data_IF_414999139435
#
_entry.id   IF_414999139435
#
_cell.length_a   1.000
_cell.length_b   1.000
_cell.length_c   1.000
_cell.angle_alpha   90.00
_cell.angle_beta   90.00
_cell.angle_gamma   90.00
#
_symmetry.space_group_name_H-M   'P 1'
#
loop_
_entity.id
_entity.type
_entity.pdbx_description
1 polymer ?
#
# COMPACT_ATOMS: atom_id res chain seq x y z
N UNK A 1 14.15 -15.46 0.68
CA UNK A 1 13.08 -14.20 1.49
C UNK A 1 13.24 -13.40 1.04
N UNK A 2 11.55 -12.93 0.74
CA UNK A 2 11.45 -11.44 -0.02
C UNK A 2 10.85 -10.77 0.86
N UNK A 3 11.25 -9.49 0.94
CA UNK A 3 10.69 -8.52 1.40
C UNK A 3 10.18 -7.46 0.76
N UNK A 4 8.75 -7.36 0.32
CA UNK A 4 8.13 -6.47 0.59
C UNK A 4 8.22 -5.24 1.46
N UNK A 5 8.49 -4.08 1.06
CA UNK A 5 8.31 -3.05 1.54
C UNK A 5 7.61 -1.91 1.03
N UNK A 6 6.32 -1.53 1.36
CA UNK A 6 5.26 -1.22 1.25
C UNK A 6 5.89 0.74 1.49
N UNK A 7 5.77 1.61 0.95
CA UNK A 7 6.27 3.24 0.90
C UNK A 7 5.02 4.00 0.01
N UNK A 8 4.68 4.89 0.54
CA UNK A 8 4.43 6.30 -0.47
C UNK A 8 5.77 6.47 -1.19
N UNK A 9 6.83 7.15 -0.82
CA UNK A 9 7.65 7.22 -1.17
C UNK A 9 8.70 6.31 -2.03
N UNK A 10 9.11 6.77 -3.26
CA UNK A 10 9.97 5.94 -3.99
C UNK A 10 11.03 5.20 -2.96
N UNK A 11 11.58 4.28 -3.88
CA UNK A 11 13.00 3.75 -3.22
C UNK A 11 14.25 4.35 -3.49
N UNK A 12 14.50 4.74 -2.42
CA UNK A 12 16.06 5.50 -2.20
C UNK A 12 16.93 4.94 -3.47
N UNK A 13 17.59 5.58 -4.43
CA UNK A 13 18.84 5.04 -5.39
C UNK A 13 19.50 4.05 -4.70
N UNK A 14 19.87 2.62 -5.14
CA UNK A 14 20.38 1.55 -4.98
C UNK A 14 19.81 0.24 -4.12
N UNK A 15 18.91 0.88 -3.86
CA UNK A 15 17.93 -0.19 -2.52
C UNK A 15 17.28 -0.91 -3.33
N UNK A 16 17.32 -1.08 -4.49
CA UNK A 16 16.46 -1.82 -5.37
C UNK A 16 17.27 -3.15 -6.26
N UNK A 17 17.41 -4.31 -5.83
CA UNK A 17 17.78 -5.07 -6.18
C UNK A 17 18.06 -6.33 -5.29
N UNK A 18 19.10 -7.23 -5.58
CA UNK A 18 19.76 -8.26 -4.49
C UNK A 18 20.65 -7.66 -3.37
N UNK A 19 19.67 -7.98 -1.69
CA UNK A 19 20.92 -8.15 -0.88
C UNK A 19 21.11 -9.25 -0.79
N UNK A 20 22.01 -9.06 0.33
CA UNK A 20 23.22 -10.43 0.91
C UNK A 20 23.05 -10.00 2.26
N UNK A 21 22.80 -10.89 3.15
CA UNK A 21 22.75 -11.19 4.61
C UNK A 21 23.61 -11.80 5.14
N UNK A 22 24.87 -11.63 5.90
CA UNK A 22 25.62 -12.54 6.46
C UNK A 22 25.66 -12.37 7.64
N UNK A 23 25.54 -13.71 8.26
CA UNK A 23 25.70 -13.89 10.20
C UNK A 23 27.07 -14.45 10.52
N UNK A 24 27.65 -13.17 10.68
CA UNK A 24 29.28 -13.93 11.64
C UNK A 24 28.86 -14.87 13.34
N UNK A 25 27.67 -15.25 12.89
CA UNK A 25 27.94 -16.36 14.15
C UNK A 25 28.96 -17.21 14.48
N UNK A 26 29.71 -17.17 15.71
CA UNK A 26 30.36 -17.97 16.52
C UNK A 26 29.90 -19.59 15.77
N UNK A 27 30.51 -20.83 15.18
CA UNK A 27 29.56 -21.93 15.43
C UNK A 27 29.94 -23.00 13.72
N UNK A 28 30.10 -24.40 13.94
CA UNK A 28 29.69 -24.66 12.68
C UNK A 28 28.20 -24.94 11.92
N UNK A 29 27.69 -23.96 12.10
CA UNK A 29 25.94 -23.76 11.37
C UNK A 29 26.41 -23.56 10.30
N UNK A 30 25.37 -24.29 8.82
CA UNK A 30 25.91 -24.47 7.83
C UNK A 30 25.22 -23.47 6.34
N UNK A 31 24.60 -22.32 7.44
CA UNK A 31 24.18 -21.26 6.35
C UNK A 31 24.83 -20.21 7.31
N UNK A 32 25.53 -19.39 6.29
CA UNK A 32 26.18 -18.57 6.88
C UNK A 32 26.00 -16.74 5.64
N UNK A 33 25.30 -17.06 4.71
CA UNK A 33 24.50 -16.39 3.58
C UNK A 33 23.25 -16.54 3.51
N UNK A 34 22.35 -15.36 3.26
CA UNK A 34 20.80 -14.90 2.70
C UNK A 34 20.98 -14.33 1.68
N UNK A 35 20.34 -14.41 0.77
CA UNK A 35 20.06 -13.82 -0.39
C UNK A 35 17.99 -13.02 -0.15
N UNK A 36 18.17 -11.67 -0.44
CA UNK A 36 16.83 -11.20 -0.31
C UNK A 36 16.99 -10.27 -1.87
N UNK A 37 15.54 -10.41 -2.62
CA UNK A 37 15.31 -9.83 -3.70
C UNK A 37 14.07 -8.31 -3.21
N UNK A 38 14.60 -7.40 -3.00
CA UNK A 38 14.11 -6.24 -3.00
C UNK A 38 13.83 -5.24 -4.12
N UNK A 39 12.39 -5.37 -4.34
CA UNK A 39 11.51 -4.69 -5.60
C UNK A 39 10.93 -3.36 -4.67
N UNK A 40 10.58 -2.04 -5.09
CA UNK A 40 9.73 -1.04 -5.48
C UNK A 40 8.33 -1.56 -5.97
N UNK A 41 7.57 -1.58 -5.62
CA UNK A 41 6.06 -1.81 -6.03
C UNK A 41 5.33 -0.42 -6.01
N UNK A 42 5.11 0.87 -7.17
CA UNK A 42 4.72 1.96 -6.85
C UNK A 42 3.45 2.25 -6.44
N UNK A 43 2.88 2.32 -5.27
CA UNK A 43 1.95 2.99 -4.73
C UNK A 43 1.07 4.23 -5.36
N UNK A 44 0.43 4.07 -5.74
CA UNK A 44 -0.27 5.53 -6.44
C UNK A 44 -1.73 5.97 -5.94
N UNK A 45 -1.85 6.35 -4.39
CA UNK A 45 -2.89 6.38 -3.77
C UNK A 45 -4.00 7.61 -4.75
N UNK A 46 -5.49 7.66 -5.05
CA UNK A 46 -6.08 8.21 -5.68
C UNK A 46 -6.88 9.28 -4.24
N UNK A 47 -6.44 10.33 -4.31
CA UNK A 47 -6.75 11.35 -3.20
C UNK A 47 -8.25 11.82 -3.80
N UNK A 48 -9.61 12.08 -2.34
CA UNK A 48 -10.09 13.07 -2.78
C UNK A 48 -10.32 13.96 -3.36
N UNK A 49 -9.08 14.84 -3.26
CA UNK A 49 -9.14 16.17 -4.23
C UNK A 49 -8.79 16.17 -5.36
N UNK A 50 -8.86 14.66 -6.00
CA UNK A 50 -8.31 14.56 -7.20
C UNK A 50 -9.71 14.01 -8.38
N UNK A 51 -10.59 13.44 -7.29
CA UNK A 51 -11.73 13.07 -7.94
C UNK A 51 -12.86 14.21 -8.73
N UNK A 52 -12.40 14.01 -10.22
CA UNK A 52 -13.73 14.80 -10.81
C UNK A 52 -15.01 14.62 -10.57
N UNK A 53 -15.58 16.07 -10.15
CA UNK A 53 -16.90 16.34 -9.49
C UNK A 53 -17.92 15.15 -10.90
N UNK A 54 -17.27 15.36 -12.25
CA UNK A 54 -18.37 14.77 -13.02
C UNK A 54 -18.18 13.36 -13.45
N UNK A 55 -17.80 12.88 -12.24
CA UNK A 55 -17.51 11.12 -12.02
C UNK A 55 -18.29 10.84 -10.94
N UNK A 56 -18.74 11.78 -10.01
CA UNK A 56 -19.01 11.35 -8.50
C UNK A 56 -20.33 11.56 -8.82
N UNK A 57 -21.81 10.50 -8.24
CA UNK A 57 -23.03 11.10 -8.08
C UNK A 57 -23.05 10.97 -6.42
N UNK A 58 -24.13 12.05 -5.88
CA UNK A 58 -24.65 11.85 -4.64
C UNK A 58 -25.81 11.66 -4.41
N UNK A 59 -26.03 10.82 -3.64
CA UNK A 59 -27.42 10.54 -2.94
C UNK A 59 -27.67 10.44 -1.55
N UNK A 60 -29.06 11.14 -1.34
CA UNK A 60 -29.12 10.98 -0.14
C UNK A 60 -30.50 10.59 0.64
N UNK A 61 -29.65 9.78 1.53
CA UNK A 61 -30.66 8.58 2.57
C UNK A 61 -31.38 9.06 3.84
N UNK A 62 -31.80 8.56 4.31
CA UNK A 62 -32.02 8.12 5.52
C UNK A 62 -31.01 7.38 6.23
N UNK A 63 -30.73 7.93 7.42
CA UNK A 63 -30.25 7.21 8.33
C UNK A 63 -30.65 5.91 8.72
N UNK A 64 -30.01 4.53 8.90
CA UNK A 64 -30.76 3.19 9.41
C UNK A 64 -30.13 2.69 10.77
N UNK A 65 -30.83 3.18 11.58
CA UNK A 65 -30.56 2.57 13.20
C UNK A 65 -31.51 2.79 14.19
N UNK A 66 -31.70 1.89 15.17
CA UNK A 66 -32.57 2.13 16.47
C UNK A 66 -32.26 3.58 16.64
N UNK A 67 -32.28 4.85 16.44
CA UNK A 67 -32.05 5.60 16.94
C UNK A 67 -33.15 6.51 17.25
N UNK A 68 -33.57 7.24 17.74
CA UNK A 68 -34.76 8.06 18.17
C UNK A 68 -35.06 8.82 17.13
N UNK A 69 -36.36 9.77 17.60
CA UNK A 69 -37.21 10.12 16.24
C UNK A 69 -36.17 11.49 15.60
N UNK A 70 -35.45 11.94 16.29
CA UNK A 70 -34.90 12.85 15.18
C UNK A 70 -33.61 12.16 14.66
N UNK A 71 -32.98 10.73 14.51
CA UNK A 71 -32.27 10.30 13.90
C UNK A 71 -32.59 9.79 11.95
N UNK A 72 -34.46 9.61 12.58
CA UNK A 72 -35.04 9.17 11.43
C UNK A 72 -35.67 9.73 10.57
N UNK A 73 -35.78 11.10 11.03
CA UNK A 73 -36.61 12.34 10.31
C UNK A 73 -35.78 12.67 9.38
N UNK A 74 -34.44 12.60 9.35
CA UNK A 74 -33.33 13.59 8.58
C UNK A 74 -32.83 12.98 7.72
N UNK A 75 -32.69 13.33 6.72
CA UNK A 75 -31.87 13.20 5.16
C UNK A 75 -30.17 12.92 5.50
N UNK A 76 -29.50 12.80 6.76
CA UNK A 76 -27.93 12.76 7.10
C UNK A 76 -27.46 12.09 6.38
N UNK A 77 -28.34 10.79 6.28
CA UNK A 77 -26.84 9.58 5.32
C UNK A 77 -26.44 9.97 3.91
N UNK A 78 -25.52 9.54 3.56
CA UNK A 78 -25.03 10.10 2.18
C UNK A 78 -24.39 8.56 1.21
N UNK A 79 -24.71 8.49 -0.01
CA UNK A 79 -24.38 7.41 -0.75
C UNK A 79 -23.16 8.49 -1.77
N UNK A 80 -22.27 7.55 -1.98
CA UNK A 80 -21.71 8.78 -2.92
C UNK A 80 -21.26 7.25 -4.27
N UNK A 81 -21.46 7.52 -5.12
CA UNK A 81 -21.04 6.39 -6.51
C UNK A 81 -19.99 7.17 -7.23
N UNK A 82 -19.12 6.39 -7.51
CA UNK A 82 -17.85 7.30 -8.94
C UNK A 82 -18.67 5.74 -9.86
N UNK A 83 -19.07 6.86 -11.14
CA UNK A 83 -19.99 6.33 -12.33
C UNK A 83 -19.04 5.10 -13.02
N UNK A 84 -17.30 5.70 -13.16
CA UNK A 84 -16.52 5.11 -14.07
C UNK A 84 -16.14 3.47 -13.51
N UNK A 85 -16.48 3.46 -12.28
CA UNK A 85 -15.87 1.87 -11.43
C UNK A 85 -16.77 1.24 -10.87
N UNK A 86 -18.50 1.82 -10.81
CA UNK A 86 -19.71 1.39 -10.24
C UNK A 86 -19.11 1.40 -9.02
N UNK A 87 -18.20 1.99 -8.03
CA UNK A 87 -17.75 1.35 -6.66
C UNK A 87 -18.69 2.72 -6.01
N UNK A 88 -19.39 1.99 -4.64
CA UNK A 88 -20.24 3.43 -3.80
C UNK A 88 -20.04 2.94 -2.66
N UNK A 89 -19.88 4.04 -1.93
CA UNK A 89 -20.00 4.14 -0.91
C UNK A 89 -20.92 4.73 0.18
N UNK A 90 -21.49 4.57 1.87
CA UNK A 90 -22.36 4.91 2.33
C UNK A 90 -22.37 5.58 3.63
N UNK A 91 -21.96 6.82 4.04
CA UNK A 91 -21.99 6.95 5.40
C UNK A 91 -22.73 7.96 5.64
N UNK A 92 -23.43 7.64 7.04
CA UNK A 92 -23.99 7.73 8.11
C UNK A 92 -23.63 8.52 9.62
N UNK A 93 -22.23 8.26 9.67
CA UNK A 93 -21.72 8.35 10.82
C UNK A 93 -22.05 9.90 11.58
N UNK A 94 -22.07 10.63 11.15
CA UNK A 94 -22.01 12.01 11.36
C UNK A 94 -23.85 12.73 11.12
N UNK A 95 -24.53 13.14 11.98
CA UNK A 95 -25.58 14.66 12.11
C UNK A 95 -25.80 15.09 10.62
N UNK A 96 -24.73 15.64 10.27
CA UNK A 96 -24.23 17.03 9.60
C UNK A 96 -24.36 15.80 7.70
N UNK A 97 -24.87 16.34 7.11
CA UNK A 97 -25.17 15.74 5.41
C UNK A 97 -23.75 16.27 4.79
N UNK A 98 -23.09 17.58 5.54
CA UNK A 98 -22.30 18.02 4.25
C UNK A 98 -20.87 17.15 5.39
N UNK A 99 -20.79 17.00 6.39
CA UNK A 99 -20.00 16.31 7.15
C UNK A 99 -19.74 14.88 6.21
N UNK A 100 -21.04 14.30 6.52
CA UNK A 100 -20.60 12.87 5.68
C UNK A 100 -20.67 12.94 4.27
N UNK A 101 -20.88 14.26 3.29
CA UNK A 101 -20.43 14.44 1.95
C UNK A 101 -18.74 13.80 2.15
N UNK A 102 -18.07 14.78 3.29
CA UNK A 102 -16.58 15.22 2.94
C UNK A 102 -15.90 13.17 3.11
N UNK A 103 -16.89 12.81 4.41
CA UNK A 103 -16.42 11.69 4.70
C UNK A 103 -16.63 10.54 3.61
N UNK A 104 -17.83 10.62 2.89
CA UNK A 104 -17.93 9.92 1.55
C UNK A 104 -16.95 9.74 0.70
N UNK A 105 -16.69 11.29 0.13
CA UNK A 105 -15.72 11.34 -0.79
C UNK A 105 -14.16 10.36 -0.23
N UNK A 106 -14.00 10.71 1.05
CA UNK A 106 -12.57 10.12 1.60
C UNK A 106 -12.37 8.24 1.40
N UNK A 107 -13.46 7.88 1.38
CA UNK A 107 -14.00 6.43 1.85
C UNK A 107 -13.82 6.00 0.56
N UNK A 108 -14.49 6.79 -0.59
CA UNK A 108 -14.52 6.55 -2.08
C UNK A 108 -12.75 6.68 -2.36
N UNK A 109 -12.07 7.44 -2.13
CA UNK A 109 -10.94 7.45 -2.91
C UNK A 109 -10.28 6.31 -2.14
N UNK A 110 -9.78 5.85 -0.62
CA UNK A 110 -9.77 5.29 -0.60
C UNK A 110 -9.77 3.41 -0.98
N UNK A 111 -11.58 3.37 -0.97
CA UNK A 111 -11.68 2.35 -1.89
C UNK A 111 -11.31 2.16 -3.55
N UNK A 112 -11.57 3.45 -4.20
CA UNK A 112 -10.41 3.23 -5.49
C UNK A 112 -9.32 2.93 -5.57
N UNK A 113 -8.09 3.36 -4.39
CA UNK A 113 -6.72 3.29 -3.67
C UNK A 113 -6.99 1.89 -4.23
N UNK A 114 -7.72 1.18 -3.36
CA UNK A 114 -7.90 -0.42 -2.82
C UNK A 114 -7.89 -1.22 -3.83
N UNK A 115 -8.59 -0.60 -5.01
CA UNK A 115 -9.12 -1.60 -5.98
C UNK A 115 -7.85 -1.46 -7.31
N UNK A 116 -7.58 -0.11 -7.30
CA UNK A 116 -6.42 0.18 -7.91
C UNK A 116 -5.18 -1.30 -7.63
N UNK A 117 -4.43 -0.69 -6.27
CA UNK A 117 -3.73 -1.86 -5.64
C UNK A 117 -3.96 -3.51 -5.46
N UNK A 118 -4.96 -3.62 -5.60
CA UNK A 118 -5.24 -5.09 -6.04
C UNK A 118 -5.44 -5.67 -7.48
N UNK A 119 -5.85 -4.54 -8.01
CA UNK A 119 -5.59 -4.91 -9.85
C UNK A 119 -3.86 -4.77 -10.41
N UNK A 120 -2.99 -4.22 -9.33
CA UNK A 120 -1.88 -3.88 -9.49
C UNK A 120 -0.79 -4.67 -8.87
N UNK A 121 -1.85 -5.26 -7.57
CA UNK A 121 -0.66 -6.41 -6.85
C UNK A 121 -1.06 -8.03 -7.60
N UNK A 122 -2.26 -8.10 -8.33
CA UNK A 122 -2.35 -9.39 -9.30
C UNK A 122 -1.37 -9.36 -10.21
N UNK A 123 -0.87 -7.88 -11.15
CA UNK A 123 0.08 -7.85 -12.09
C UNK A 123 1.29 -7.79 -11.64
N UNK A 124 1.78 -7.61 -10.51
CA UNK A 124 3.04 -7.55 -9.31
C UNK A 124 3.09 -8.90 -8.97
N UNK A 125 2.24 -10.00 -9.09
CA UNK A 125 2.91 -11.58 -8.87
C UNK A 125 3.10 -12.04 -9.64
N UNK A 126 2.56 -11.96 -11.59
CA UNK A 126 3.16 -11.90 -12.17
C UNK A 126 4.57 -11.19 -12.47
N UNK A 127 5.04 -10.43 -12.30
CA UNK A 127 5.88 -9.64 -12.04
C UNK A 127 7.32 -10.20 -11.13
N UNK A 128 6.31 -10.28 -9.95
CA UNK A 128 7.50 -11.09 -8.79
C UNK A 128 7.68 -12.93 -8.92
N UNK A 129 6.88 -13.62 -9.71
CA UNK A 129 7.03 -14.60 -10.80
C UNK A 129 8.18 -14.83 -11.40
N UNK A 130 8.58 -13.58 -12.60
CA UNK A 130 9.11 -13.59 -13.64
C UNK A 130 10.63 -12.92 -12.80
N UNK A 131 10.37 -12.33 -11.72
CA UNK A 131 11.34 -11.82 -10.91
C UNK A 131 12.33 -12.21 -9.90
N UNK A 132 12.38 -14.00 -10.62
CA UNK A 132 12.94 -14.85 -9.54
C UNK A 132 15.00 -14.58 -9.79
N UNK A 133 14.73 -13.31 -10.12
CA UNK A 133 16.37 -13.19 -10.23
C UNK A 133 16.55 -12.55 -9.30
N UNK A 134 17.27 -13.76 -8.03
CA UNK A 134 18.00 -12.87 -7.07
C UNK A 134 19.63 -13.43 -7.88
N UNK A 135 20.26 -12.34 -8.58
CA UNK A 135 21.07 -12.40 -9.02
C UNK A 135 22.33 -12.94 -7.79
N UNK A 136 22.35 -14.31 -7.36
CA UNK A 136 24.02 -14.27 -6.85
C UNK A 136 25.24 -13.88 -7.75
N UNK A 137 26.10 -13.09 -7.03
CA UNK A 137 27.40 -12.39 -7.41
C UNK A 137 27.47 -10.91 -7.62
N UNK A 138 26.26 -10.83 -7.46
CA UNK A 138 26.07 -9.24 -8.10
C UNK A 138 25.17 -8.38 -6.84
N UNK A 139 25.15 -8.30 -5.68
CA UNK A 139 24.19 -7.56 -4.70
C UNK A 139 24.63 -6.03 -4.53
N UNK A 140 23.55 -5.34 -4.59
CA UNK A 140 23.71 -4.07 -4.48
C UNK A 140 23.73 -3.66 -3.06
N UNK A 141 23.69 -4.33 -1.59
CA UNK A 141 23.99 -4.27 -0.42
C UNK A 141 24.42 -5.36 0.45
N UNK A 142 25.01 -5.05 1.39
CA UNK A 142 25.39 -6.43 2.08
C UNK A 142 25.10 -5.78 3.45
N UNK A 143 24.57 -6.93 4.28
CA UNK A 143 24.06 -6.75 5.97
C UNK A 143 25.13 -7.47 6.24
N UNK A 144 26.00 -7.12 7.46
CA UNK A 144 26.91 -8.34 8.34
C UNK A 144 26.63 -7.80 9.65
N UNK A 145 25.66 -9.39 10.08
CA UNK A 145 25.32 -9.15 11.25
C UNK A 145 26.41 -9.68 12.08
N UNK A 146 27.07 -9.22 12.93
CA UNK A 146 28.11 -9.61 13.87
C UNK A 146 27.10 -10.17 15.10
N UNK A 147 28.19 -10.72 16.26
CA UNK A 147 28.04 -11.84 17.05
C UNK A 147 27.29 -10.34 18.59
N UNK A 148 27.31 -9.24 18.89
CA UNK A 148 27.36 -8.64 19.42
C UNK A 148 25.85 -7.84 19.07
N UNK A 149 25.33 -8.05 18.13
CA UNK A 149 24.04 -7.44 17.81
C UNK A 149 23.67 -6.16 16.41
N UNK A 150 25.14 -5.97 16.42
CA UNK A 150 25.92 -5.05 15.52
C UNK A 150 25.12 -5.24 13.89
N UNK A 151 24.72 -4.23 13.14
CA UNK A 151 24.72 -4.38 11.43
C UNK A 151 25.49 -3.54 10.86
N UNK A 152 26.27 -4.38 9.90
CA UNK A 152 27.22 -3.38 9.24
C UNK A 152 26.40 -3.57 8.20
N UNK A 153 26.16 -2.19 7.32
CA UNK A 153 25.74 -2.21 5.90
C UNK A 153 26.86 -1.48 5.01
N UNK A 154 27.03 -2.55 3.60
CA UNK A 154 27.55 -2.15 2.52
C UNK A 154 26.93 -1.90 1.60
N UNK A 155 26.61 -0.59 0.70
CA UNK A 155 26.11 -0.38 -0.22
C UNK A 155 26.78 -0.37 -1.52
N UNK A 156 26.78 -0.94 -2.44
CA UNK A 156 27.58 -1.63 -3.64
C UNK A 156 27.18 -0.50 -4.86
N UNK A 157 27.67 0.48 -5.42
CA UNK A 157 27.09 1.42 -6.76
C UNK A 157 26.97 0.74 -7.27
N UNK A 158 25.82 0.79 -8.39
CA UNK A 158 25.65 -0.01 -9.87
C UNK A 158 27.07 1.35 -10.69
N UNK A 159 27.87 0.46 -10.95
CA UNK A 159 28.08 1.57 -12.51
C UNK A 159 27.02 1.38 -13.47
N UNK A 160 27.19 2.47 -14.05
CA UNK A 160 25.99 3.23 -14.94
C UNK A 160 25.94 1.85 -16.33
#
# INVERSE_FOLDING_TARGET
>A
VDLIVEGLAPAPPGWLGTHVVVAGLRGRRTRKRWFVGVVAVPLSPVLASELDSADVTFETCRAGGAGGQHVNRTESAVRVTHRPTGISVRVESERSQHQNKRSALIRLAEALTRRTAERDAAAASARRASARFVERGRPVMTWTLGSEGLVQVEVHERAS
#
